data_IF_718615380676
#
_entry.id   IF_718615380676
#
_cell.length_a   1.000
_cell.length_b   1.000
_cell.length_c   1.000
_cell.angle_alpha   90.00
_cell.angle_beta   90.00
_cell.angle_gamma   90.00
#
_symmetry.space_group_name_H-M   'P 1'
#
loop_
_entity.id
_entity.type
_entity.pdbx_description
1 polymer ?
#
# COMPACT_ATOMS: atom_id res chain seq x y z
N UNK A 1 1.23 21.26 23.96
CA UNK A 1 2.22 20.71 24.72
C UNK A 1 3.10 19.70 23.83
N UNK A 2 3.88 19.98 23.15
CA UNK A 2 4.68 18.78 22.60
C UNK A 2 5.33 17.70 23.03
N UNK A 3 5.29 18.39 24.47
CA UNK A 3 6.04 16.82 25.04
C UNK A 3 5.69 15.61 25.52
N UNK A 4 4.23 15.82 25.74
CA UNK A 4 3.08 15.20 26.17
C UNK A 4 2.73 14.13 24.73
N UNK A 5 2.77 14.74 24.20
CA UNK A 5 2.32 14.14 22.32
C UNK A 5 3.54 12.90 22.49
N UNK A 6 4.87 13.42 22.33
CA UNK A 6 5.93 12.78 21.74
C UNK A 6 5.92 11.38 22.90
N UNK A 7 5.92 11.84 24.17
CA UNK A 7 5.19 10.51 25.48
C UNK A 7 4.52 9.55 24.97
N UNK A 8 3.55 9.74 24.84
CA UNK A 8 2.72 8.96 24.27
C UNK A 8 2.86 8.05 22.95
N UNK A 9 3.61 8.42 21.92
CA UNK A 9 4.07 8.33 20.86
C UNK A 9 5.01 6.85 21.12
N UNK A 10 6.30 7.32 22.32
CA UNK A 10 7.46 6.73 22.41
C UNK A 10 7.32 5.65 23.61
N UNK A 11 5.98 5.77 24.21
CA UNK A 11 5.57 4.51 24.79
C UNK A 11 5.53 3.23 24.31
N UNK A 12 5.69 3.03 22.93
CA UNK A 12 6.06 1.79 22.13
C UNK A 12 6.70 1.92 21.04
N UNK A 13 6.94 3.45 20.78
CA UNK A 13 8.43 3.03 19.67
C UNK A 13 9.62 4.26 20.14
N UNK A 14 9.79 3.97 21.00
CA UNK A 14 10.82 4.65 21.58
C UNK A 14 12.05 4.79 20.39
N UNK A 15 12.49 3.61 19.58
CA UNK A 15 13.57 4.07 18.94
C UNK A 15 13.70 5.05 18.09
N UNK A 16 14.87 6.02 17.98
CA UNK A 16 15.17 6.70 16.85
C UNK A 16 14.74 6.90 15.60
N UNK A 17 14.84 6.03 14.91
CA UNK A 17 13.73 5.12 13.23
C UNK A 17 12.77 5.78 13.66
N UNK A 18 11.92 5.45 14.57
CA UNK A 18 10.75 5.73 14.61
C UNK A 18 9.82 7.14 14.57
N UNK A 19 11.25 7.87 15.19
CA UNK A 19 10.66 9.22 14.73
C UNK A 19 10.82 10.60 13.59
N UNK A 20 11.19 9.44 12.26
CA UNK A 20 11.27 9.37 10.81
C UNK A 20 10.51 8.21 10.15
N UNK A 21 10.07 7.27 10.77
CA UNK A 21 9.13 6.16 10.13
C UNK A 21 8.19 7.03 9.22
N UNK A 22 7.52 6.59 8.43
CA UNK A 22 6.34 6.46 8.10
C UNK A 22 5.11 5.62 8.24
N UNK A 23 4.70 5.58 10.02
CA UNK A 23 3.70 4.96 10.35
C UNK A 23 3.92 5.48 11.93
N UNK A 24 2.82 5.48 12.81
CA UNK A 24 2.99 5.66 14.12
C UNK A 24 2.13 4.50 14.67
N UNK A 25 2.22 4.14 16.07
CA UNK A 25 1.83 3.06 16.81
C UNK A 25 0.94 2.30 16.63
N UNK A 26 -0.02 3.16 15.97
CA UNK A 26 -1.82 2.84 16.16
C UNK A 26 -1.74 1.39 14.37
N UNK A 27 -1.15 1.95 13.94
CA UNK A 27 -1.80 1.16 12.45
C UNK A 27 -0.16 0.28 12.24
N UNK A 28 0.62 0.44 12.70
CA UNK A 28 2.42 -0.41 12.04
C UNK A 28 2.53 -0.10 10.52
N UNK A 29 3.53 -0.33 10.30
CA UNK A 29 4.21 -0.40 9.38
C UNK A 29 3.33 -1.00 7.71
N UNK A 30 2.40 -1.77 7.94
CA UNK A 30 2.04 -2.43 6.55
C UNK A 30 0.40 -1.83 6.63
N UNK A 31 -0.28 -1.45 7.14
CA UNK A 31 -1.56 -0.80 7.40
C UNK A 31 -1.57 0.83 7.74
N UNK A 32 -0.27 1.23 7.65
CA UNK A 32 -0.31 3.38 7.68
C UNK A 32 -1.24 3.79 6.74
N UNK A 33 -2.61 4.43 6.92
CA UNK A 33 -3.16 4.99 5.88
C UNK A 33 -2.63 6.16 5.02
N UNK A 34 -2.08 7.16 6.14
CA UNK A 34 -1.09 7.86 5.21
C UNK A 34 -0.22 7.69 4.49
N UNK A 35 0.66 6.46 4.66
CA UNK A 35 1.60 5.65 3.77
C UNK A 35 1.41 5.19 2.60
N UNK A 36 -0.22 4.51 2.71
CA UNK A 36 -0.08 3.49 1.46
C UNK A 36 -0.82 4.40 0.43
N UNK A 37 -1.54 5.94 1.21
CA UNK A 37 -1.92 7.16 0.16
C UNK A 37 -0.98 7.76 -0.35
N UNK A 38 0.25 7.61 0.01
CA UNK A 38 1.42 8.04 -0.65
C UNK A 38 2.34 7.37 -1.79
N UNK A 39 2.65 5.68 -1.59
CA UNK A 39 2.48 4.54 -2.22
C UNK A 39 1.34 4.82 -3.44
N UNK A 40 0.34 5.01 -3.06
CA UNK A 40 -0.55 5.29 -4.07
C UNK A 40 -0.25 5.84 -5.17
N UNK A 41 -0.20 7.36 -5.05
CA UNK A 41 0.03 8.14 -5.56
C UNK A 41 1.40 8.75 -5.77
N UNK A 42 2.85 8.00 -5.36
CA UNK A 42 4.02 7.59 -6.41
C UNK A 42 3.81 6.40 -7.64
N UNK A 43 3.12 5.11 -7.16
CA UNK A 43 2.87 4.58 -8.21
C UNK A 43 1.87 5.55 -9.67
N UNK A 44 0.96 6.14 -9.46
CA UNK A 44 0.29 6.92 -10.17
C UNK A 44 1.29 7.96 -11.00
N UNK A 45 2.04 8.30 -10.19
CA UNK A 45 2.90 9.72 -11.10
C UNK A 45 4.32 8.63 -11.60
N UNK A 46 4.48 7.59 -11.24
CA UNK A 46 5.68 7.02 -12.24
C UNK A 46 5.41 6.20 -13.20
N UNK A 47 3.73 5.55 -13.25
CA UNK A 47 3.11 5.07 -14.40
C UNK A 47 1.77 6.23 -15.16
N UNK A 48 1.72 7.34 -15.04
CA UNK A 48 1.35 8.15 -15.65
C UNK A 48 -0.37 8.30 -16.14
N UNK A 49 -0.75 7.92 -14.12
CA UNK A 49 -2.04 8.01 -13.89
C UNK A 49 -2.95 9.23 -13.40
N UNK A 50 -2.39 10.76 -14.43
CA UNK A 50 -2.69 11.38 -14.07
C UNK A 50 -4.12 12.14 -14.89
N UNK A 51 -4.96 11.55 -15.16
CA UNK A 51 -6.47 11.21 -15.84
C UNK A 51 -7.09 10.04 -16.26
N UNK A 52 -8.28 10.99 -15.91
CA UNK A 52 -9.26 9.73 -15.75
C UNK A 52 -9.31 8.48 -16.67
N UNK A 53 -8.99 8.73 -17.74
CA UNK A 53 -8.85 8.10 -18.90
C UNK A 53 -7.51 7.36 -19.22
N UNK A 54 -6.40 7.85 -18.49
CA UNK A 54 -5.64 6.80 -18.25
C UNK A 54 -5.44 5.88 -17.24
N UNK A 55 -6.44 6.27 -16.15
CA UNK A 55 -6.71 5.15 -15.01
C UNK A 55 -7.89 4.30 -15.61
N UNK A 56 -8.38 4.48 -16.27
CA UNK A 56 -9.72 3.42 -17.12
C UNK A 56 -8.99 2.80 -18.31
N UNK A 57 -7.98 2.80 -18.94
CA UNK A 57 -7.04 2.29 -19.37
C UNK A 57 -6.14 1.21 -19.18
N UNK A 58 -5.46 1.87 -17.62
CA UNK A 58 -4.60 0.99 -17.13
C UNK A 58 -5.44 0.01 -16.54
N UNK A 59 -6.64 0.29 -15.78
CA UNK A 59 -7.72 -0.28 -15.21
C UNK A 59 -8.18 -1.65 -15.92
N UNK A 60 -8.31 -1.60 -17.36
CA UNK A 60 -8.91 -2.61 -18.61
C UNK A 60 -7.79 -3.55 -18.85
N UNK A 61 -6.45 -2.76 -18.66
CA UNK A 61 -5.19 -3.92 -19.19
C UNK A 61 -5.19 -4.63 -18.05
N UNK A 62 -5.35 -4.35 -16.68
CA UNK A 62 -4.63 -4.74 -15.60
C UNK A 62 -5.87 -5.92 -15.28
N UNK A 63 -6.60 -5.92 -15.60
CA UNK A 63 -8.45 -7.11 -15.50
C UNK A 63 -8.31 -7.84 -16.68
N UNK A 64 -7.63 -7.72 -18.18
CA UNK A 64 -7.51 -8.51 -18.62
C UNK A 64 -6.03 -9.81 -18.08
N UNK A 65 -4.90 -9.02 -17.89
CA UNK A 65 -3.73 -9.19 -17.52
C UNK A 65 -4.21 -10.49 -16.38
N UNK A 66 -5.03 -9.76 -15.30
CA UNK A 66 -5.41 -10.82 -14.07
C UNK A 66 -6.43 -12.17 -14.57
N UNK A 67 -6.99 -11.67 -15.48
CA UNK A 67 -7.89 -12.67 -16.07
C UNK A 67 -7.42 -13.76 -17.30
N UNK A 68 -6.37 -13.33 -17.70
CA UNK A 68 -5.06 -14.51 -18.20
C UNK A 68 -4.69 -15.26 -17.20
N UNK A 69 -4.02 -14.73 -15.86
CA UNK A 69 -3.71 -15.11 -15.03
C UNK A 69 -4.26 -16.25 -13.92
N UNK A 70 -5.55 -15.88 -13.97
CA UNK A 70 -6.60 -16.65 -13.49
C UNK A 70 -7.05 -17.90 -14.27
N UNK A 71 -7.36 -17.66 -15.80
CA UNK A 71 -7.28 -18.63 -16.33
C UNK A 71 -6.09 -19.88 -16.69
N UNK A 72 -4.84 -19.15 -16.55
CA UNK A 72 -3.55 -19.73 -16.48
C UNK A 72 -3.49 -20.95 -15.01
N UNK A 73 -4.08 -20.28 -14.05
CA UNK A 73 -4.26 -21.32 -12.48
C UNK A 73 -5.10 -21.92 -12.81
N UNK A 74 -5.83 -22.05 -13.93
CA UNK A 74 -6.75 -23.47 -13.63
C UNK A 74 -8.35 -22.85 -13.55
N UNK A 75 -8.56 -21.77 -13.52
CA UNK A 75 -9.64 -20.87 -13.08
C UNK A 75 -10.30 -21.05 -11.32
N UNK A 76 -9.11 -21.06 -10.61
CA UNK A 76 -9.07 -21.16 -8.94
C UNK A 76 -9.10 -20.05 -8.41
N UNK A 77 -9.81 -20.10 -7.37
CA UNK A 77 -9.79 -18.83 -6.42
C UNK A 77 -8.34 -19.17 -5.23
N UNK A 78 -8.96 -20.81 -4.59
CA UNK A 78 -7.57 -21.12 -3.98
C UNK A 78 -6.34 -21.83 -4.38
N UNK A 79 -5.38 -20.79 -4.28
CA UNK A 79 -4.55 -21.44 -5.24
C UNK A 79 -3.52 -22.46 -3.91
N UNK A 80 -2.78 -23.70 -4.01
CA UNK A 80 -2.10 -24.71 -3.68
C UNK A 80 -0.86 -24.05 -2.77
N UNK A 81 -0.74 -23.89 -1.16
CA UNK A 81 0.49 -23.56 -0.60
C UNK A 81 2.15 -23.87 -0.91
N UNK A 82 2.29 -25.03 -2.17
CA UNK A 82 3.14 -25.69 -2.41
C UNK A 82 3.91 -25.06 -3.76
N UNK A 83 3.40 -24.13 -4.84
CA UNK A 83 4.24 -23.96 -5.38
C UNK A 83 5.69 -23.05 -5.20
#
# INVERSE_FOLDING_TARGET
DPDTAREFHDETLPAEPAKTAHFCSMCGPKFCSMRITQDVRNYAAEHGLDSEEAIEAALQRGMAEKSREFAEHGNRVYLPLNQ
#
